data_IF_955683479499
#
_entry.id   IF_955683479499
#
_cell.length_a   1.000
_cell.length_b   1.000
_cell.length_c   1.000
_cell.angle_alpha   90.00
_cell.angle_beta   90.00
_cell.angle_gamma   90.00
#
_symmetry.space_group_name_H-M   'P 1'
#
loop_
_entity.id
_entity.type
_entity.pdbx_description
1 polymer ?
#
# COMPACT_ATOMS: atom_id res chain seq x y z
N UNK A 1 -2.67 9.31 -9.73
CA UNK A 1 -2.54 7.95 -9.20
C UNK A 1 -3.69 7.65 -8.51
N UNK A 2 -4.18 6.40 -7.91
CA UNK A 2 -5.81 6.39 -7.55
C UNK A 2 -4.99 6.06 -6.31
N UNK A 3 -4.16 4.98 -5.88
CA UNK A 3 -3.50 4.80 -4.15
C UNK A 3 -2.64 6.22 -4.07
N UNK A 4 -3.38 7.09 -3.20
CA UNK A 4 -2.26 8.06 -2.77
C UNK A 4 -3.17 8.17 -1.41
N UNK A 5 -1.93 7.96 -0.58
CA UNK A 5 -2.20 7.88 1.25
C UNK A 5 -1.16 8.97 1.95
N UNK A 6 -2.09 9.69 2.69
CA UNK A 6 -1.82 10.96 3.54
C UNK A 6 -0.86 10.22 5.04
N UNK A 7 0.18 10.60 5.20
CA UNK A 7 0.73 10.20 6.40
C UNK A 7 2.32 11.18 6.76
N UNK A 8 2.72 11.08 8.06
CA UNK A 8 3.62 11.62 8.48
C UNK A 8 4.52 10.65 8.90
N UNK A 9 5.69 11.17 8.57
CA UNK A 9 6.99 10.52 8.96
C UNK A 9 7.32 9.89 10.59
N UNK A 10 7.36 9.01 10.94
CA UNK A 10 7.47 8.55 12.44
C UNK A 10 9.14 8.32 12.76
N UNK A 11 9.80 7.77 11.65
CA UNK A 11 11.10 7.78 11.84
C UNK A 11 12.25 7.50 10.28
N UNK A 12 13.16 7.97 10.14
CA UNK A 12 13.99 7.29 9.23
C UNK A 12 15.13 7.15 9.39
N UNK A 13 15.46 5.50 9.01
CA UNK A 13 17.03 5.15 8.91
C UNK A 13 17.94 4.71 8.10
N UNK A 14 18.89 5.25 8.06
CA UNK A 14 19.29 5.71 6.91
C UNK A 14 20.16 4.33 6.70
N UNK A 15 20.56 3.61 5.63
CA UNK A 15 21.50 2.32 5.49
C UNK A 15 22.30 3.34 4.73
N UNK A 16 23.18 1.95 3.96
CA UNK A 16 24.52 2.20 3.47
C UNK A 16 23.91 2.41 1.66
N UNK A 17 22.46 1.76 1.41
CA UNK A 17 22.23 1.80 0.00
C UNK A 17 21.02 2.40 0.33
N UNK A 18 20.16 2.03 1.19
CA UNK A 18 18.22 1.71 1.26
C UNK A 18 18.08 2.91 2.38
N UNK A 19 17.36 3.77 2.65
CA UNK A 19 16.43 4.38 3.92
C UNK A 19 15.49 3.28 3.98
N UNK A 20 15.53 3.27 5.09
CA UNK A 20 13.95 2.42 5.91
C UNK A 20 13.12 4.16 6.59
N UNK A 21 12.16 4.46 5.97
CA UNK A 21 10.90 5.49 6.20
C UNK A 21 9.88 4.57 6.73
N UNK A 22 9.42 4.82 8.46
CA UNK A 22 8.44 4.64 9.04
C UNK A 22 7.35 5.83 8.69
N UNK A 23 6.28 5.42 8.11
CA UNK A 23 5.07 6.83 7.98
C UNK A 23 3.66 6.34 8.96
N UNK A 24 3.03 6.91 10.09
CA UNK A 24 1.67 6.63 10.11
C UNK A 24 1.05 7.16 9.20
N UNK A 25 -0.13 5.92 8.75
CA UNK A 25 -0.67 6.60 7.85
C UNK A 25 -2.27 6.40 8.96
N UNK A 26 -3.11 7.39 8.87
CA UNK A 26 -3.92 7.40 10.41
C UNK A 26 -3.48 6.34 11.23
N UNK A 27 -4.53 5.10 11.00
CA UNK A 27 -3.97 3.99 12.66
C UNK A 27 -3.02 3.21 11.98
N UNK A 28 -2.69 3.07 10.90
CA UNK A 28 -1.55 1.95 10.59
C UNK A 28 -0.52 2.53 9.96
N UNK A 29 0.64 1.57 11.11
CA UNK A 29 2.30 2.06 10.17
C UNK A 29 2.46 1.38 8.93
N UNK A 30 3.26 2.09 8.08
CA UNK A 30 3.84 1.86 6.71
C UNK A 30 4.76 1.78 6.70
N UNK A 31 5.64 0.59 6.64
CA UNK A 31 7.21 0.31 6.53
C UNK A 31 7.63 0.69 4.45
N UNK A 32 8.49 1.86 4.15
CA UNK A 32 8.44 2.31 3.07
C UNK A 32 10.47 2.18 2.77
N UNK A 33 10.75 1.51 1.74
CA UNK A 33 12.34 1.24 1.38
C UNK A 33 12.48 2.06 -0.11
N UNK A 34 13.12 3.15 0.08
CA UNK A 34 13.81 4.18 -0.68
C UNK A 34 14.81 3.72 -0.62
N UNK A 35 15.98 4.51 -1.69
CA UNK A 35 17.03 4.56 -1.90
C UNK A 35 17.77 5.55 -0.84
N UNK A 36 18.85 5.18 -0.40
CA UNK A 36 19.74 6.40 0.73
C UNK A 36 19.49 7.76 -0.37
N UNK A 37 19.79 7.82 -1.50
CA UNK A 37 19.80 9.17 -2.22
C UNK A 37 18.56 9.78 -2.14
N UNK A 38 17.79 9.20 -2.66
CA UNK A 38 16.27 9.49 -2.14
C UNK A 38 15.58 10.10 -1.26
N UNK A 39 16.21 9.51 -0.23
CA UNK A 39 15.89 10.43 1.53
C UNK A 39 16.66 11.52 2.09
N UNK A 40 17.85 11.44 1.47
CA UNK A 40 18.72 12.79 1.47
C UNK A 40 18.73 13.79 0.46
N UNK A 41 17.96 13.45 -0.59
CA UNK A 41 17.92 14.35 -1.59
C UNK A 41 16.45 14.95 -1.48
N UNK A 42 15.43 14.34 -1.30
CA UNK A 42 14.18 14.60 -0.83
C UNK A 42 14.22 15.13 0.90
N UNK A 43 15.62 15.50 1.25
CA UNK A 43 15.48 16.02 2.86
C UNK A 43 14.44 15.08 4.04
N UNK A 44 14.34 14.23 3.98
CA UNK A 44 13.12 13.17 4.78
C UNK A 44 13.57 13.15 5.91
N UNK A 45 12.97 13.69 7.14
CA UNK A 45 12.72 13.70 8.42
C UNK A 45 11.46 13.36 9.72
N UNK A 46 11.56 12.70 10.40
CA UNK A 46 10.43 12.70 11.61
C UNK A 46 9.79 14.38 11.62
N UNK A 47 8.44 14.02 11.49
CA UNK A 47 7.85 14.66 11.55
C UNK A 47 7.31 15.25 10.61
N UNK A 48 7.85 15.12 9.31
CA UNK A 48 7.64 15.56 7.91
C UNK A 48 5.81 14.64 7.47
N UNK A 49 5.08 15.71 6.97
CA UNK A 49 4.18 15.39 6.18
C UNK A 49 4.47 14.66 5.01
N UNK A 50 3.78 13.52 4.26
CA UNK A 50 4.14 13.05 2.94
C UNK A 50 3.01 12.11 2.43
N UNK A 51 2.76 12.22 0.96
CA UNK A 51 2.60 11.26 0.33
C UNK A 51 3.04 9.78 -0.09
N UNK A 52 2.35 8.75 0.38
CA UNK A 52 2.51 7.54 -0.33
C UNK A 52 1.76 7.21 -1.14
N UNK A 53 2.18 6.86 -2.30
CA UNK A 53 1.96 6.23 -3.71
C UNK A 53 2.30 4.81 -3.83
N UNK A 54 1.18 4.51 -4.56
CA UNK A 54 1.05 2.82 -4.76
C UNK A 54 0.61 2.46 -6.38
N UNK A 55 1.01 1.82 -6.90
CA UNK A 55 1.09 1.26 -8.08
C UNK A 55 -0.50 0.11 -7.95
N UNK A 56 -1.37 0.39 -8.61
CA UNK A 56 -2.47 -1.01 -8.10
C UNK A 56 -1.94 -2.30 -8.11
N UNK A 57 -1.36 -2.45 -9.20
CA UNK A 57 -0.91 -3.46 -9.34
C UNK A 57 0.56 -4.30 -8.43
N UNK A 58 0.50 -3.46 -7.82
CA UNK A 58 1.28 -4.03 -6.20
C UNK A 58 1.07 -4.03 -5.26
N UNK A 59 -0.45 -4.03 -5.01
CA UNK A 59 -1.11 -4.26 -3.74
C UNK A 59 -1.65 -5.87 -4.32
N UNK A 60 -1.85 -6.56 -3.49
CA UNK A 60 -1.78 -8.15 -3.47
C UNK A 60 -3.23 -7.64 -2.32
N UNK A 61 -4.26 -9.09 -2.86
CA UNK A 61 -5.07 -9.11 -1.90
C UNK A 61 -5.25 -10.33 -1.47
N UNK A 62 -5.53 -10.62 -0.13
CA UNK A 62 -5.74 -12.49 0.47
C UNK A 62 -7.38 -11.87 1.13
N UNK A 63 -7.81 -12.90 0.99
CA UNK A 63 -8.85 -12.86 1.81
C UNK A 63 -8.98 -14.28 2.85
N UNK A 64 -9.46 -14.10 3.89
CA UNK A 64 -8.94 -15.58 5.12
C UNK A 64 -7.15 -15.49 5.27
N UNK A 65 -6.44 -14.34 5.33
CA UNK A 65 -5.34 -14.87 5.18
C UNK A 65 -4.72 -15.13 6.71
N UNK A 66 -4.53 -16.08 6.85
CA UNK A 66 -3.46 -16.61 7.72
C UNK A 66 -2.10 -17.42 8.00
N UNK A 67 -1.04 -16.80 8.58
CA UNK A 67 -0.22 -17.07 8.95
C UNK A 67 0.99 -15.91 8.66
N UNK A 68 2.37 -15.85 8.18
CA UNK A 68 3.57 -14.77 8.02
C UNK A 68 3.73 -14.25 6.55
N UNK A 69 3.62 -13.18 6.48
CA UNK A 69 4.07 -12.39 5.56
C UNK A 69 5.67 -12.04 5.88
N UNK A 70 6.24 -11.71 4.31
CA UNK A 70 7.44 -10.83 4.65
C UNK A 70 7.24 -9.76 3.59
N UNK A 71 6.16 -9.16 3.09
CA UNK A 71 5.66 -7.94 3.04
C UNK A 71 4.57 -7.39 4.30
N UNK A 72 5.29 -6.13 4.39
CA UNK A 72 5.30 -5.51 5.76
C UNK A 72 3.73 -4.56 5.76
N UNK A 73 3.56 -4.12 4.85
CA UNK A 73 2.17 -3.18 4.31
C UNK A 73 1.40 -4.12 4.59
N UNK A 74 -0.08 -4.01 5.34
CA UNK A 74 -1.17 -4.42 5.65
C UNK A 74 -2.15 -4.11 6.07
N UNK A 75 -2.65 -3.69 5.34
CA UNK A 75 -4.48 -2.86 5.63
C UNK A 75 -5.49 -4.01 5.42
N UNK A 76 -6.28 -3.87 6.23
CA UNK A 76 -7.88 -4.69 6.59
C UNK A 76 -8.91 -3.70 5.86
N UNK A 77 -9.68 -4.20 5.44
CA UNK A 77 -10.97 -3.23 4.56
C UNK A 77 -12.05 -4.36 3.70
N UNK A 78 -12.99 -3.69 3.43
CA UNK A 78 -14.17 -4.08 3.17
C UNK A 78 -14.07 -3.76 1.59
N UNK A 79 -14.36 -5.14 0.43
CA UNK A 79 -14.44 -4.85 -1.25
C UNK A 79 -16.04 -3.97 -1.54
N UNK A 80 -15.19 -2.56 -1.61
CA UNK A 80 -16.74 -1.99 -2.09
C UNK A 80 -17.12 -1.71 -3.17
N UNK A 81 -16.11 -1.76 -4.48
CA UNK A 81 -16.65 -2.50 -5.74
C UNK A 81 -15.71 -3.30 -6.71
N UNK A 82 -15.87 -4.16 -7.37
CA UNK A 82 -15.28 -4.71 -8.52
C UNK A 82 -15.88 -4.36 -9.79
N UNK A 83 -14.48 -4.17 -10.38
CA UNK A 83 -14.47 -3.19 -12.00
C UNK A 83 -13.91 -5.03 -13.07
N UNK A 84 -14.56 -6.11 -13.87
CA UNK A 84 -14.11 -7.06 -14.10
C UNK A 84 -13.63 -6.38 -15.64
N UNK A 85 -12.07 -5.96 -16.15
CA UNK A 85 -11.64 -6.09 -17.28
C UNK A 85 -11.65 -7.10 -18.16
N UNK A 86 -11.03 -7.63 -19.53
CA UNK A 86 -11.22 -8.44 -20.01
C UNK A 86 -10.17 -9.60 -19.45
N UNK A 87 -8.76 -8.67 -18.75
CA UNK A 87 -7.95 -9.60 -18.48
C UNK A 87 -7.54 -9.47 -16.90
N UNK A 88 -7.82 -8.24 -16.53
CA UNK A 88 -7.44 -7.64 -14.74
C UNK A 88 -8.39 -7.18 -14.63
N UNK A 89 -8.84 -7.29 -13.35
CA UNK A 89 -9.89 -6.61 -12.46
C UNK A 89 -9.43 -5.87 -11.72
N UNK A 90 -10.10 -4.93 -11.31
CA UNK A 90 -10.02 -3.39 -10.07
C UNK A 90 -10.74 -4.19 -8.99
N UNK A 91 -10.42 -4.27 -8.00
CA UNK A 91 -10.67 -4.14 -6.75
C UNK A 91 -10.50 -3.00 -5.89
N UNK A 92 -11.67 -2.41 -5.65
CA UNK A 92 -11.47 -1.07 -5.15
C UNK A 92 -11.97 -1.72 -3.15
N UNK A 93 -11.08 -1.53 -2.36
CA UNK A 93 -10.90 -1.65 -0.97
C UNK A 93 -10.60 -0.71 -0.34
N UNK A 94 -12.17 -0.35 0.55
CA UNK A 94 -12.16 0.74 1.68
C UNK A 94 -11.31 0.38 3.21
N UNK A 95 -10.46 1.16 3.44
CA UNK A 95 -10.13 1.27 4.66
C UNK A 95 -9.46 2.41 5.30
N UNK A 96 -10.03 2.26 6.41
CA UNK A 96 -10.03 3.30 6.83
C UNK A 96 -10.78 5.12 6.29
N UNK A 97 -11.67 4.64 5.73
CA UNK A 97 -12.02 5.57 5.14
C UNK A 97 -11.59 6.38 3.62
N UNK A 98 -9.99 5.56 3.10
CA UNK A 98 -9.42 5.64 1.98
C UNK A 98 -9.96 4.52 0.77
N UNK A 99 -10.05 4.96 0.02
CA UNK A 99 -10.16 3.59 -0.73
C UNK A 99 -9.30 3.15 -1.74
N UNK A 100 -8.64 1.89 -1.42
CA UNK A 100 -7.37 0.99 -2.15
C UNK A 100 -7.77 0.61 -3.46
N UNK A 101 -7.00 1.34 -4.10
CA UNK A 101 -7.48 0.06 -6.08
C UNK A 101 -6.34 -0.45 -6.13
N UNK A 102 -6.60 -1.84 -5.92
CA UNK A 102 -5.92 -3.27 -6.07
C UNK A 102 -6.38 -3.97 -7.69
N UNK A 103 -5.23 -3.92 -8.42
CA UNK A 103 -5.62 -4.90 -10.07
C UNK A 103 -4.85 -6.24 -9.68
N UNK A 104 -5.76 -6.67 -10.12
CA UNK A 104 -5.42 -8.77 -9.59
C UNK A 104 -5.81 -8.99 -10.77
N UNK A 105 -4.98 -10.47 -11.52
CA UNK A 105 -5.85 -10.91 -12.43
C UNK A 105 -7.11 -11.56 -12.25
N UNK A 106 -7.70 -11.71 -13.58
CA UNK A 106 -9.42 -12.40 -13.31
C UNK A 106 -9.60 -13.64 -12.95
N UNK A 107 -8.66 -14.32 -13.21
CA UNK A 107 -7.85 -16.03 -12.35
C UNK A 107 -8.05 -15.48 -10.91
N UNK A 108 -7.46 -15.24 -9.94
CA UNK A 108 -7.69 -14.65 -8.61
C UNK A 108 -8.85 -14.39 -8.15
N UNK A 109 -9.36 -13.14 -8.73
CA UNK A 109 -10.42 -12.43 -8.44
C UNK A 109 -11.90 -14.05 -8.19
N UNK A 110 -11.65 -14.62 -9.61
CA UNK A 110 -12.42 -16.68 -9.09
C UNK A 110 -11.91 -17.01 -7.95
N UNK A 111 -10.81 -17.49 -8.40
CA UNK A 111 -10.67 -18.81 -7.35
C UNK A 111 -10.45 -18.23 -5.77
N UNK A 112 -10.57 -17.04 -5.67
CA UNK A 112 -10.72 -16.03 -4.23
C UNK A 112 -12.12 -16.12 -3.85
N UNK A 113 -12.90 -16.07 -4.74
CA UNK A 113 -14.24 -15.82 -4.94
C UNK A 113 -14.44 -14.66 -4.26
N UNK A 114 -13.84 -13.59 -4.69
CA UNK A 114 -14.09 -11.82 -3.93
C UNK A 114 -15.28 -11.35 -4.42
N UNK A 115 -15.90 -10.91 -3.22
CA UNK A 115 -17.46 -10.31 -3.58
C UNK A 115 -17.07 -9.05 -3.23
N UNK A 116 -18.57 -7.90 -3.56
CA UNK A 116 -18.68 -6.68 -2.53
C UNK A 116 -19.17 -7.27 -1.62
N UNK A 117 -18.48 -6.27 -0.13
CA UNK A 117 -18.74 -6.75 1.27
C UNK A 117 -17.37 -7.46 2.02
N UNK A 118 -17.28 -8.31 1.15
CA UNK A 118 -15.96 -9.29 1.76
C UNK A 118 -14.89 -7.94 2.77
N UNK A 119 -14.89 -8.87 3.21
CA UNK A 119 -13.81 -8.36 4.62
C UNK A 119 -12.16 -9.26 3.57
N UNK A 120 -11.33 -7.83 3.32
CA UNK A 120 -10.07 -8.35 2.57
C UNK A 120 -8.67 -7.91 3.59
N UNK A 121 -7.68 -8.15 3.36
CA UNK A 121 -6.43 -7.62 3.37
C UNK A 121 -5.84 -7.56 2.01
N UNK A 122 -5.43 -5.72 2.19
CA UNK A 122 -4.42 -5.39 1.33
C UNK A 122 -3.49 -5.72 1.56
N UNK A 123 -1.87 -5.66 0.76
CA UNK A 123 -1.33 -6.82 1.22
C UNK A 123 0.37 -5.71 0.22
N UNK A 124 1.04 -4.91 0.71
CA UNK A 124 2.08 -4.33 -0.13
C UNK A 124 3.64 -4.13 0.61
N UNK A 125 4.04 -4.92 -0.21
CA UNK A 125 5.81 -4.59 -0.28
C UNK A 125 6.73 -3.57 0.59
N UNK A 126 7.11 -3.48 0.99
CA UNK A 126 8.04 -2.38 1.48
C UNK A 126 8.97 -1.06 0.41
N UNK A 127 9.19 -2.34 -0.29
CA UNK A 127 9.97 -1.59 -1.80
C UNK A 127 8.69 -1.59 -2.42
N UNK A 128 7.81 -1.47 -2.55
CA UNK A 128 6.33 -1.24 -3.80
C UNK A 128 5.75 0.62 -3.37
N UNK A 129 6.53 0.95 -2.51
CA UNK A 129 5.62 2.15 -1.82
C UNK A 129 6.82 3.20 -2.33
N UNK A 130 5.98 4.17 -2.88
CA UNK A 130 6.71 5.42 -3.36
C UNK A 130 6.21 6.80 -2.84
N UNK A 131 7.11 7.40 -2.26
CA UNK A 131 7.06 8.73 -1.62
C UNK A 131 7.30 10.09 -2.42
N UNK A 132 6.06 10.76 -2.14
CA UNK A 132 5.98 11.86 -3.04
C UNK A 132 6.03 13.03 -1.79
N UNK A 133 6.73 14.16 -1.99
CA UNK A 133 6.81 15.26 -0.95
C UNK A 133 6.00 16.39 -1.69
N UNK A 134 5.13 17.19 -1.07
CA UNK A 134 4.07 18.16 -2.10
C UNK A 134 5.72 19.84 -2.05
N UNK A 135 5.45 20.15 -3.30
CA UNK A 135 6.83 21.14 -3.39
C UNK A 135 6.34 22.72 -2.13
#
# INVERSE_FOLDING_TARGET
>A
MANRLYGTIVNVIQGKINAHVQILWKKTPLSVIITRASCEDMHLSAGDNIHVVIKGTDIMLAKSFSGLLSARNQAVGVVRQIIEGDVLSKVVVESQGDMLHAIITNTSLKEMSIQNGDEIMAIVKSTELILSKEA
#
